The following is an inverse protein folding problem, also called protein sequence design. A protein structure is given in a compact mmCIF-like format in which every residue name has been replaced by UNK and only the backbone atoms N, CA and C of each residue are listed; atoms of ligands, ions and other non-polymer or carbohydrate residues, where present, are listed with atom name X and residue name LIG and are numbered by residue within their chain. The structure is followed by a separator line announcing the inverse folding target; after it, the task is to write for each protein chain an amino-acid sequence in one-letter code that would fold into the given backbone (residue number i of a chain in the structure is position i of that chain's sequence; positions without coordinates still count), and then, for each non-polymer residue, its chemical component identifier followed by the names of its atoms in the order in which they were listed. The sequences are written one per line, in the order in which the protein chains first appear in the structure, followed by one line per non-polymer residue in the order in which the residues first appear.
data_IF_015132822696
#
_entry.id   IF_015132822696
#
_cell.length_a   1.000
_cell.length_b   1.000
_cell.length_c   1.000
_cell.angle_alpha   90.00
_cell.angle_beta   90.00
_cell.angle_gamma   90.00
#
_symmetry.space_group_name_H-M   'P 1'
#
loop_
_entity.id
_entity.type
_entity.pdbx_description
1 polymer ?
#
# COMPACT_ATOMS: atom_id res chain seq x y z
N UNK A 1 16.00 10.90 -71.56
CA UNK A 1 15.79 12.48 -72.06
C UNK A 1 14.84 12.77 -71.04
N UNK A 2 14.88 14.03 -69.87
CA UNK A 2 14.66 14.91 -69.80
C UNK A 2 13.69 14.70 -67.94
N UNK A 3 14.37 14.72 -66.80
CA UNK A 3 14.69 16.22 -66.16
C UNK A 3 13.74 17.30 -66.63
N UNK A 4 13.26 17.48 -65.30
CA UNK A 4 12.90 18.36 -63.57
C UNK A 4 12.10 18.03 -62.73
N UNK A 5 12.48 18.28 -61.45
CA UNK A 5 13.18 19.66 -61.23
C UNK A 5 12.31 19.68 -59.63
N UNK A 6 12.50 19.72 -58.75
CA UNK A 6 12.43 20.22 -57.40
C UNK A 6 11.62 21.83 -57.65
N UNK A 7 10.72 21.89 -56.31
CA UNK A 7 11.23 22.53 -55.50
C UNK A 7 10.88 22.57 -54.02
N UNK A 8 12.01 22.54 -53.37
CA UNK A 8 12.06 22.83 -51.56
C UNK A 8 10.78 23.77 -51.23
N UNK A 9 10.25 23.38 -50.46
CA UNK A 9 9.08 24.20 -49.68
C UNK A 9 9.29 24.34 -48.15
N UNK A 10 10.35 24.79 -47.88
CA UNK A 10 10.62 25.13 -46.17
C UNK A 10 9.66 25.46 -45.52
N UNK A 11 8.80 24.87 -44.76
CA UNK A 11 7.33 25.35 -43.71
C UNK A 11 8.36 25.43 -42.91
N UNK A 12 8.52 26.60 -41.97
CA UNK A 12 8.67 27.22 -41.18
C UNK A 12 7.48 26.84 -40.36
N UNK A 13 7.72 25.99 -39.32
CA UNK A 13 6.91 26.07 -37.94
C UNK A 13 6.85 26.87 -36.84
N UNK A 14 6.37 27.89 -36.66
CA UNK A 14 6.95 28.46 -35.16
C UNK A 14 6.71 27.65 -34.20
N UNK A 15 7.28 27.16 -33.69
CA UNK A 15 7.46 26.96 -32.08
C UNK A 15 7.11 28.36 -30.92
N UNK A 16 5.70 28.53 -30.84
CA UNK A 16 5.42 29.26 -30.02
C UNK A 16 5.91 28.89 -28.32
N UNK A 17 6.58 30.17 -27.64
CA UNK A 17 7.78 30.00 -26.70
C UNK A 17 6.94 29.58 -25.39
N UNK A 18 7.29 28.74 -24.74
CA UNK A 18 7.14 28.50 -22.93
C UNK A 18 8.11 29.54 -22.66
N UNK A 19 7.26 30.26 -21.73
CA UNK A 19 7.68 31.48 -21.33
C UNK A 19 8.38 31.20 -19.89
N UNK A 20 9.79 31.52 -19.40
CA UNK A 20 10.32 31.49 -18.31
C UNK A 20 8.93 31.64 -16.83
N UNK A 21 9.15 30.56 -16.40
CA UNK A 21 8.76 31.09 -15.04
C UNK A 21 9.77 31.29 -14.20
N UNK A 22 10.12 32.69 -13.54
CA UNK A 22 10.95 33.08 -13.25
C UNK A 22 10.15 33.02 -11.78
N UNK A 23 10.73 31.93 -10.48
CA UNK A 23 10.27 31.58 -9.68
C UNK A 23 10.97 32.66 -8.50
N UNK A 24 10.93 33.88 -8.55
CA UNK A 24 11.14 34.54 -7.59
C UNK A 24 11.08 34.47 -6.25
N UNK A 25 11.38 34.00 -5.19
CA UNK A 25 11.14 34.34 -3.70
C UNK A 25 10.71 35.49 -3.78
N UNK A 26 9.48 36.00 -3.87
CA UNK A 26 8.96 37.34 -2.64
C UNK A 26 8.86 36.68 -1.61
N UNK A 27 9.69 37.13 -0.73
CA UNK A 27 9.87 36.82 0.87
C UNK A 27 9.21 37.82 1.24
N UNK A 28 8.10 37.52 1.93
CA UNK A 28 7.21 38.39 2.60
C UNK A 28 7.88 38.66 4.06
N UNK A 29 7.96 40.12 3.44
CA UNK A 29 8.42 41.01 4.79
C UNK A 29 7.24 41.77 5.10
N UNK A 30 6.46 41.94 5.78
CA UNK A 30 5.01 42.57 6.63
C UNK A 30 4.22 42.37 6.67
N UNK A 31 4.34 41.95 7.96
CA UNK A 31 3.36 42.23 9.31
C UNK A 31 3.92 41.97 10.76
N UNK A 32 4.42 42.98 11.26
CA UNK A 32 4.78 43.33 13.00
C UNK A 32 5.48 44.67 12.71
N UNK A 33 4.40 45.50 12.69
CA UNK A 33 4.86 47.10 13.48
C UNK A 33 3.72 47.28 14.44
N UNK A 34 3.24 47.12 15.50
CA UNK A 34 2.45 47.16 16.54
C UNK A 34 3.56 47.90 17.61
N UNK A 35 3.18 49.05 18.07
CA UNK A 35 4.55 49.53 19.43
C UNK A 35 3.88 49.18 20.54
N UNK A 36 4.75 48.21 21.38
CA UNK A 36 4.64 48.09 22.50
C UNK A 36 5.74 48.54 22.97
N UNK A 37 5.55 50.07 24.06
CA UNK A 37 6.29 50.44 24.70
C UNK A 37 6.17 50.38 26.17
N UNK A 38 6.99 49.32 26.57
CA UNK A 38 6.81 49.23 28.42
C UNK A 38 8.80 48.96 28.78
N UNK A 39 8.87 49.20 29.83
CA UNK A 39 10.08 50.00 30.78
C UNK A 39 11.07 48.69 30.56
N UNK A 40 11.81 48.96 30.26
CA UNK A 40 12.92 47.49 30.33
C UNK A 40 13.58 47.57 31.78
N UNK A 41 13.57 47.12 32.55
CA UNK A 41 14.29 47.00 33.88
C UNK A 41 15.41 46.05 33.69
N UNK A 42 16.68 46.01 33.74
CA UNK A 42 17.97 45.63 33.77
C UNK A 42 17.96 44.57 34.93
N UNK A 43 17.55 43.30 34.50
CA UNK A 43 17.99 42.08 35.41
C UNK A 43 19.07 41.54 35.31
N UNK A 44 19.71 40.96 36.01
CA UNK A 44 20.86 39.90 35.71
C UNK A 44 21.21 38.98 34.63
N UNK A 45 22.26 39.21 34.31
CA UNK A 45 22.94 38.13 33.58
C UNK A 45 23.13 36.67 34.33
N UNK A 46 22.30 35.90 34.57
CA UNK A 46 22.75 34.64 34.65
C UNK A 46 23.66 33.88 33.73
N UNK A 47 24.45 33.60 33.22
CA UNK A 47 25.46 32.94 32.59
C UNK A 47 24.94 31.18 32.39
N UNK A 48 24.76 30.80 30.85
CA UNK A 48 24.33 29.55 30.65
C UNK A 48 24.96 28.74 31.20
N UNK A 49 23.85 28.21 32.26
CA UNK A 49 24.55 26.87 32.97
C UNK A 49 24.56 25.61 31.76
N UNK A 50 26.26 25.36 32.24
CA UNK A 50 26.90 24.08 31.84
C UNK A 50 25.91 23.25 31.58
N UNK A 51 25.41 22.74 30.37
CA UNK A 51 24.68 20.98 30.75
C UNK A 51 25.78 19.83 31.74
N UNK A 52 24.47 19.27 32.83
CA UNK A 52 24.82 18.71 33.39
C UNK A 52 25.48 17.42 33.00
N UNK A 53 26.15 17.03 33.17
CA UNK A 53 26.99 15.61 32.90
C UNK A 53 26.18 14.50 33.18
N UNK A 54 25.79 13.88 32.06
CA UNK A 54 24.84 12.72 32.10
C UNK A 54 25.31 11.73 33.44
N UNK A 55 24.51 11.20 33.98
CA UNK A 55 24.97 10.37 34.93
C UNK A 55 26.05 9.19 34.18
N UNK A 56 26.89 8.84 34.75
CA UNK A 56 28.16 7.54 34.41
C UNK A 56 27.40 6.45 34.56
N UNK A 57 26.45 5.58 33.77
CA UNK A 57 25.94 4.72 33.39
C UNK A 57 24.44 4.22 32.88
N UNK A 58 24.13 5.47 31.96
CA UNK A 58 23.00 5.13 30.92
C UNK A 58 23.50 3.98 29.86
N UNK A 59 23.27 3.18 29.72
CA UNK A 59 23.89 2.85 28.19
C UNK A 59 22.94 3.84 27.13
N UNK A 60 24.36 3.54 26.26
CA UNK A 60 23.66 4.53 24.80
C UNK A 60 22.48 4.05 24.20
N UNK A 61 21.42 5.09 24.79
CA UNK A 61 20.34 4.83 23.53
C UNK A 61 19.74 4.11 22.99
N UNK A 62 21.04 3.52 21.72
CA UNK A 62 20.70 2.95 20.44
C UNK A 62 20.38 1.28 20.96
N UNK A 63 20.98 0.64 22.17
CA UNK A 63 21.23 -0.99 22.62
C UNK A 63 19.93 -1.01 23.43
N UNK A 64 18.96 -0.34 23.55
CA UNK A 64 17.68 -0.47 24.69
C UNK A 64 16.22 -0.64 23.32
N UNK A 65 16.91 0.48 22.48
CA UNK A 65 15.72 0.45 21.51
C UNK A 65 15.26 -1.09 20.30
N UNK A 66 16.44 -1.90 20.58
CA UNK A 66 16.12 -3.39 20.57
C UNK A 66 15.48 -4.27 21.27
N UNK A 67 15.46 -3.77 22.35
CA UNK A 67 14.98 -4.01 23.97
C UNK A 67 13.07 -4.07 24.60
N UNK A 68 12.80 -2.95 23.78
CA UNK A 68 11.56 -2.06 24.53
C UNK A 68 10.95 -2.81 23.14
N UNK A 69 9.42 -2.73 24.12
CA UNK A 69 8.48 -3.76 23.25
C UNK A 69 8.01 -2.65 22.52
N UNK A 70 7.63 -2.99 20.93
CA UNK A 70 7.04 -2.16 19.88
C UNK A 70 6.29 -0.97 20.10
N UNK A 71 6.09 0.00 19.96
CA UNK A 71 5.00 1.29 20.78
C UNK A 71 3.36 0.64 20.25
N UNK A 72 3.25 0.34 18.58
CA UNK A 72 2.25 -0.40 18.64
C UNK A 72 1.49 -1.17 19.45
N UNK A 73 2.08 -1.96 20.48
CA UNK A 73 1.96 -2.51 21.75
C UNK A 73 1.69 -4.28 21.30
N UNK A 74 2.24 -4.61 19.77
CA UNK A 74 2.45 -6.07 19.67
C UNK A 74 3.62 -6.55 19.89
N UNK A 75 3.51 -8.12 20.70
CA UNK A 75 4.72 -8.52 20.66
C UNK A 75 5.63 -8.64 19.94
N UNK A 76 7.19 -8.93 20.68
CA UNK A 76 8.17 -8.77 19.28
C UNK A 76 8.25 -10.21 18.72
N UNK A 77 8.06 -11.07 18.93
CA UNK A 77 7.64 -12.51 18.46
C UNK A 77 6.64 -12.94 18.10
N UNK A 78 5.61 -13.60 17.21
CA UNK A 78 4.64 -14.12 17.20
C UNK A 78 4.33 -15.43 18.15
N UNK A 79 3.57 -15.17 18.97
CA UNK A 79 3.03 -16.35 19.92
C UNK A 79 1.39 -16.44 19.73
N UNK A 80 0.95 -17.79 20.34
CA UNK A 80 -0.11 -18.42 20.06
C UNK A 80 -0.67 -17.77 22.10
N UNK A 81 -0.11 -17.88 22.52
CA UNK A 81 -0.12 -17.60 24.24
C UNK A 81 -0.65 -16.27 24.50
N UNK A 82 -0.46 -15.10 23.52
CA UNK A 82 -1.27 -13.82 23.64
C UNK A 82 -2.13 -13.43 22.84
N UNK A 83 -3.04 -12.56 22.76
CA UNK A 83 -3.25 -12.17 21.54
C UNK A 83 -3.08 -10.93 20.88
N UNK A 84 -1.77 -10.38 21.42
CA UNK A 84 -1.05 -9.69 20.62
C UNK A 84 -0.02 -10.58 19.86
N UNK A 85 0.31 -11.78 20.32
CA UNK A 85 0.88 -12.95 19.41
C UNK A 85 0.32 -13.11 18.44
N UNK A 86 -0.52 -13.21 18.24
CA UNK A 86 -1.56 -13.90 17.53
C UNK A 86 -1.42 -12.85 16.48
N UNK A 87 -1.87 -11.76 16.64
CA UNK A 87 -2.10 -10.44 15.81
C UNK A 87 -0.67 -9.92 14.91
N UNK A 88 0.39 -10.49 15.66
CA UNK A 88 2.31 -9.99 15.10
C UNK A 88 1.71 -11.57 13.97
N UNK A 89 1.54 -13.05 14.45
CA UNK A 89 1.53 -13.90 13.76
C UNK A 89 0.48 -13.33 12.48
N UNK A 90 -0.44 -12.95 12.60
CA UNK A 90 -1.28 -12.41 11.18
C UNK A 90 -0.69 -11.93 10.55
N UNK A 91 0.10 -11.02 11.05
CA UNK A 91 0.68 -9.59 10.49
C UNK A 91 2.25 -9.82 9.75
N UNK A 92 2.81 -10.98 10.17
CA UNK A 92 3.84 -11.58 9.24
C UNK A 92 3.47 -12.59 8.09
N UNK A 93 2.15 -13.73 8.52
CA UNK A 93 1.54 -14.11 7.33
C UNK A 93 1.24 -13.05 6.36
N UNK A 94 0.47 -12.29 6.31
CA UNK A 94 -0.23 -11.03 5.86
C UNK A 94 1.27 -9.85 4.75
N UNK A 95 2.10 -9.87 5.66
CA UNK A 95 3.09 -9.48 4.70
C UNK A 95 3.72 -9.97 3.77
N UNK A 96 3.96 -11.52 4.56
CA UNK A 96 4.72 -12.39 3.35
C UNK A 96 3.45 -12.87 1.98
N UNK A 97 2.33 -13.04 2.03
CA UNK A 97 1.46 -13.90 1.54
C UNK A 97 1.43 -12.27 0.46
N UNK A 98 1.45 -10.95 1.08
CA UNK A 98 1.37 -9.73 -0.39
C UNK A 98 2.75 -9.45 -0.68
N UNK A 99 3.91 -9.82 -0.19
CA UNK A 99 4.89 -9.34 -0.97
C UNK A 99 5.34 -11.27 -1.74
N UNK A 100 4.28 -12.24 -1.90
CA UNK A 100 4.36 -13.34 -3.09
C UNK A 100 3.14 -12.41 -3.73
N UNK A 101 2.23 -12.14 -3.49
CA UNK A 101 1.33 -12.00 -4.60
C UNK A 101 1.50 -10.36 -5.12
N UNK A 102 2.44 -9.64 -4.73
CA UNK A 102 2.84 -8.76 -5.45
C UNK A 102 4.29 -8.78 -6.18
N UNK A 103 5.22 -9.82 -5.89
CA UNK A 103 6.27 -10.12 -7.05
C UNK A 103 5.40 -11.37 -7.96
N UNK A 104 4.52 -12.19 -7.51
CA UNK A 104 4.02 -12.80 -8.94
C UNK A 104 3.47 -11.86 -10.00
N UNK A 105 2.68 -10.98 -9.39
CA UNK A 105 2.35 -9.84 -10.44
C UNK A 105 3.19 -9.03 -10.88
N UNK A 106 4.04 -8.65 -10.60
CA UNK A 106 5.10 -7.64 -10.99
C UNK A 106 6.11 -8.62 -12.18
N UNK A 107 6.21 -9.88 -11.80
CA UNK A 107 6.93 -11.19 -12.43
C UNK A 107 6.35 -10.95 -13.83
N UNK A 108 4.90 -11.26 -13.88
CA UNK A 108 3.79 -11.70 -15.05
C UNK A 108 3.84 -10.52 -16.07
N UNK A 109 3.81 -9.10 -15.76
CA UNK A 109 4.38 -7.72 -16.59
C UNK A 109 5.38 -8.05 -17.09
N UNK A 110 6.47 -8.64 -16.54
CA UNK A 110 8.16 -8.61 -16.95
C UNK A 110 8.79 -7.76 -16.50
N UNK A 111 8.89 -7.78 -15.40
CA UNK A 111 9.82 -6.94 -14.36
C UNK A 111 11.06 -7.91 -13.81
N UNK A 112 11.95 -6.91 -13.66
CA UNK A 112 13.01 -7.58 -13.21
C UNK A 112 13.03 -7.78 -11.74
N UNK A 113 14.22 -8.79 -10.94
CA UNK A 113 13.98 -8.80 -10.13
C UNK A 113 13.88 -7.55 -8.46
N UNK A 114 14.58 -6.39 -9.49
CA UNK A 114 14.70 -5.10 -8.61
C UNK A 114 13.04 -4.09 -8.40
N UNK A 115 12.56 -4.57 -9.87
CA UNK A 115 11.05 -4.19 -10.15
C UNK A 115 10.13 -5.00 -9.16
N UNK A 116 10.90 -6.51 -8.90
CA UNK A 116 9.74 -7.20 -8.51
C UNK A 116 10.09 -7.04 -6.64
N UNK A 117 11.36 -6.67 -5.74
CA UNK A 117 11.28 -6.61 -4.66
C UNK A 117 10.64 -5.07 -4.41
N UNK A 118 10.87 -4.20 -5.19
CA UNK A 118 9.88 -3.12 -5.05
C UNK A 118 8.61 -3.26 -4.90
N UNK A 119 7.74 -3.75 -6.17
CA UNK A 119 6.55 -3.79 -6.14
C UNK A 119 6.13 -4.96 -4.63
N UNK A 120 6.48 -6.17 -4.10
CA UNK A 120 6.28 -6.90 -3.34
C UNK A 120 6.66 -6.72 -2.38
N UNK A 121 7.71 -5.29 -1.89
CA UNK A 121 7.71 -4.82 -0.76
C UNK A 121 6.81 -3.59 -0.35
N UNK A 122 6.07 -2.90 -1.49
CA UNK A 122 5.13 -1.94 -1.54
C UNK A 122 3.78 -2.61 -1.10
N UNK A 123 3.19 -3.50 -1.84
CA UNK A 123 2.33 -4.35 -2.02
C UNK A 123 2.36 -4.79 -0.58
N UNK A 124 3.38 -5.20 0.40
CA UNK A 124 3.05 -6.03 1.30
C UNK A 124 3.02 -4.77 2.81
N UNK A 125 3.94 -4.09 2.89
CA UNK A 125 3.56 -2.85 3.51
C UNK A 125 2.71 -1.28 3.25
N UNK A 126 2.54 -1.71 2.21
CA UNK A 126 1.42 -0.10 1.57
C UNK A 126 0.40 0.10 2.14
N UNK A 127 -0.83 -0.74 2.43
CA UNK A 127 -1.88 -0.74 3.04
C UNK A 127 -1.48 0.03 4.86
N UNK A 128 -0.36 -0.65 5.29
CA UNK A 128 -0.15 -0.15 6.58
C UNK A 128 0.66 1.26 6.92
N UNK A 129 1.07 1.13 5.69
CA UNK A 129 1.93 2.65 5.75
C UNK A 129 0.87 3.78 5.43
N UNK A 130 0.50 3.45 4.65
CA UNK A 130 -1.14 4.31 4.14
C UNK A 130 -1.96 4.63 5.33
N UNK A 131 -2.49 3.57 6.22
CA UNK A 131 -2.90 3.36 7.48
C UNK A 131 -2.51 4.13 8.71
N UNK A 132 -0.79 4.08 8.88
CA UNK A 132 0.10 4.72 9.70
C UNK A 132 -0.07 6.64 9.47
N UNK A 133 -0.20 6.60 8.33
CA UNK A 133 0.31 8.37 8.10
C UNK A 133 -0.94 9.13 8.49
N UNK A 134 -2.28 8.29 7.82
CA UNK A 134 -3.87 8.76 8.13
C UNK A 134 -4.32 8.79 9.90
N UNK A 135 -3.58 8.06 10.57
CA UNK A 135 -3.61 8.04 11.65
C UNK A 135 -2.62 8.96 12.69
N UNK A 136 -1.76 9.51 11.90
CA UNK A 136 -0.68 10.12 12.46
C UNK A 136 0.32 9.37 13.13
N UNK A 137 0.64 7.59 12.72
CA UNK A 137 2.05 7.33 13.54
C UNK A 137 3.01 7.96 12.84
N UNK A 138 3.93 8.57 12.74
CA UNK A 138 4.60 8.46 11.98
C UNK A 138 6.55 8.81 12.94
N UNK A 139 7.26 8.13 12.48
CA UNK A 139 7.54 7.37 11.64
C UNK A 139 6.56 6.08 11.24
N UNK A 140 6.75 5.20 9.93
CA UNK A 140 5.68 4.61 9.99
C UNK A 140 6.14 3.12 10.48
N UNK A 141 5.26 2.15 10.83
CA UNK A 141 6.00 0.82 11.30
C UNK A 141 7.10 0.32 10.87
N UNK A 142 7.11 -0.38 9.49
CA UNK A 142 8.66 -0.89 9.23
C UNK A 142 9.75 -0.27 9.06
N UNK A 143 9.55 1.02 9.32
CA UNK A 143 10.61 2.29 9.13
C UNK A 143 11.43 1.94 10.96
N UNK A 144 10.65 1.53 12.14
CA UNK A 144 11.24 0.76 13.17
C UNK A 144 11.14 -0.50 13.40
N UNK A 145 10.59 -1.40 12.62
CA UNK A 145 10.56 -2.69 12.69
C UNK A 145 11.40 -3.35 11.44
N UNK A 146 12.69 -2.87 10.94
CA UNK A 146 13.58 -3.51 9.65
C UNK A 146 13.13 -4.66 9.38
N UNK A 147 12.86 -5.66 10.50
CA UNK A 147 12.45 -7.24 10.32
C UNK A 147 11.31 -7.44 8.88
N UNK A 148 10.38 -6.47 8.90
CA UNK A 148 9.21 -6.29 7.57
C UNK A 148 10.19 -6.09 6.25
N UNK A 149 11.11 -5.45 6.26
CA UNK A 149 11.77 -5.58 4.66
C UNK A 149 13.03 -6.73 4.42
N UNK A 150 13.37 -7.07 5.55
CA UNK A 150 13.85 -8.38 5.55
C UNK A 150 13.06 -9.62 5.10
N UNK A 151 11.71 -9.56 5.42
CA UNK A 151 10.69 -10.30 5.52
C UNK A 151 10.33 -10.63 3.90
N UNK A 152 10.20 -9.19 3.31
CA UNK A 152 9.88 -8.86 2.23
C UNK A 152 10.85 -9.25 0.81
N UNK A 153 12.01 -8.55 1.36
CA UNK A 153 13.31 -9.01 0.32
C UNK A 153 13.45 -10.88 0.13
N UNK A 154 13.27 -11.22 1.02
CA UNK A 154 13.31 -13.00 1.24
C UNK A 154 12.92 -13.47 1.02
N UNK A 155 11.43 -13.20 0.77
CA UNK A 155 10.28 -13.95 0.19
C UNK A 155 10.33 -13.31 -1.45
N UNK A 156 10.56 -11.95 -1.75
CA UNK A 156 9.92 -11.68 -3.49
C UNK A 156 11.59 -12.52 -3.67
N UNK A 157 12.37 -12.44 -3.35
CA UNK A 157 13.76 -13.17 -4.13
C UNK A 157 13.74 -14.72 -4.23
N UNK A 158 13.31 -15.26 -2.76
CA UNK A 158 12.94 -16.66 -2.78
C UNK A 158 11.67 -17.37 -4.03
N UNK A 159 10.29 -16.24 -4.31
CA UNK A 159 9.61 -16.34 -5.08
C UNK A 159 10.03 -16.18 -6.46
N UNK A 160 10.69 -14.93 -6.59
CA UNK A 160 10.91 -14.83 -7.84
C UNK A 160 11.87 -16.31 -8.75
N UNK A 161 13.07 -16.63 -7.76
CA UNK A 161 13.20 -17.85 -8.58
C UNK A 161 12.64 -18.98 -8.59
N UNK A 162 11.70 -19.71 -7.27
CA UNK A 162 10.85 -20.51 -7.18
C UNK A 162 9.78 -20.48 -8.62
N UNK A 163 9.57 -19.29 -8.91
CA UNK A 163 8.41 -19.03 -9.52
C UNK A 163 8.75 -19.71 -11.14
N UNK A 164 10.05 -19.51 -11.47
CA UNK A 164 10.44 -19.60 -12.63
C UNK A 164 10.33 -20.71 -12.86
N UNK A 165 11.03 -21.99 -11.16
CA UNK A 165 10.97 -23.14 -11.64
C UNK A 165 9.81 -24.09 -11.94
N UNK A 166 9.03 -23.41 -10.89
CA UNK A 166 7.55 -23.86 -10.99
C UNK A 166 6.48 -23.84 -12.48
N UNK A 167 6.99 -22.73 -12.93
CA UNK A 167 6.28 -22.73 -14.09
C UNK A 167 7.48 -23.15 -15.36
N UNK A 168 8.32 -23.79 -15.18
CA UNK A 168 8.91 -24.89 -16.35
C UNK A 168 8.52 -25.93 -15.81
N UNK A 169 7.95 -26.30 -14.66
CA UNK A 169 7.23 -27.43 -14.28
C UNK A 169 5.60 -27.79 -14.85
N UNK A 170 5.57 -26.83 -15.38
CA UNK A 170 3.76 -26.70 -15.95
C UNK A 170 2.66 -26.22 -14.77
N UNK A 171 3.56 -25.84 -13.88
CA UNK A 171 2.13 -25.24 -12.96
C UNK A 171 1.85 -23.72 -13.35
N UNK A 172 0.76 -23.71 -14.46
CA UNK A 172 0.44 -22.66 -14.63
C UNK A 172 -0.12 -21.81 -13.92
N UNK A 173 0.07 -20.42 -14.06
CA UNK A 173 -0.78 -19.08 -13.23
C UNK A 173 -1.87 -19.42 -12.85
N UNK A 174 -2.37 -20.14 -12.13
CA UNK A 174 -3.29 -20.79 -11.19
C UNK A 174 -4.12 -19.08 -10.46
N UNK A 175 -4.44 -18.27 -11.30
CA UNK A 175 -5.09 -17.62 -10.39
C UNK A 175 -5.98 -17.98 -8.93
N UNK A 176 -6.66 -19.36 -8.83
CA UNK A 176 -6.78 -20.30 -7.66
C UNK A 176 -6.14 -19.66 -6.33
N UNK A 177 -4.50 -20.31 -6.84
CA UNK A 177 -3.46 -20.36 -5.83
C UNK A 177 -3.42 -18.91 -5.07
N UNK A 178 -3.13 -17.75 -6.07
CA UNK A 178 -3.08 -16.21 -5.67
C UNK A 178 -4.15 -16.03 -4.96
N UNK A 179 -6.04 -16.47 -5.28
CA UNK A 179 -6.82 -15.80 -4.51
C UNK A 179 -6.93 -16.42 -3.65
N UNK A 180 -6.40 -17.82 -3.03
CA UNK A 180 -6.38 -18.12 -1.52
C UNK A 180 -5.28 -17.21 -1.08
N UNK A 181 -3.97 -17.40 -1.45
CA UNK A 181 -3.14 -16.72 -0.71
C UNK A 181 -3.53 -14.96 0.02
N UNK A 182 -3.67 -14.14 -1.38
CA UNK A 182 -4.73 -12.93 -1.11
C UNK A 182 -5.78 -12.92 -0.18
N UNK A 183 -6.66 -13.56 0.27
CA UNK A 183 -7.67 -13.77 0.84
C UNK A 183 -7.32 -14.28 2.56
N UNK A 184 -6.12 -15.02 2.61
CA UNK A 184 -5.43 -14.49 4.06
C UNK A 184 -4.96 -13.19 4.45
N UNK A 185 -4.46 -13.08 3.36
CA UNK A 185 -3.40 -11.29 3.67
C UNK A 185 -5.05 -10.15 3.89
N UNK A 186 -5.66 -10.10 3.15
CA UNK A 186 -6.83 -9.62 3.99
C UNK A 186 -7.46 -9.87 5.14
N UNK A 187 -7.70 -11.21 4.93
CA UNK A 187 -8.21 -11.65 6.49
C UNK A 187 -7.50 -11.14 7.83
N UNK A 188 -5.99 -11.08 7.64
CA UNK A 188 -5.30 -10.78 9.06
C UNK A 188 -5.04 -9.06 8.56
N UNK A 189 -4.94 -8.52 7.77
CA UNK A 189 -4.97 -6.80 7.54
C UNK A 189 -6.09 -6.24 8.09
N UNK A 190 -7.25 -7.09 7.98
CA UNK A 190 -8.46 -6.06 7.88
C UNK A 190 -8.73 -6.26 9.36
N UNK A 191 -8.29 -7.18 10.27
CA UNK A 191 -8.17 -7.53 11.76
C UNK A 191 -7.19 -6.32 12.40
N UNK A 192 -6.00 -6.15 11.93
CA UNK A 192 -4.62 -5.26 11.97
C UNK A 192 -4.94 -3.64 12.23
N UNK A 193 -5.69 -3.37 10.63
CA UNK A 193 -5.87 -2.13 10.61
C UNK A 193 -7.33 -1.85 11.34
N UNK A 194 -8.27 -2.37 11.86
CA UNK A 194 -9.67 -1.95 12.54
C UNK A 194 -8.80 -1.63 13.65
N UNK A 195 -7.86 -3.08 14.59
CA UNK A 195 -7.48 -3.12 15.23
C UNK A 195 -6.20 -1.52 15.90
N UNK A 196 -6.11 -1.15 14.78
CA UNK A 196 -5.08 0.11 14.90
C UNK A 196 -5.90 1.56 15.60
N UNK A 197 -7.30 1.43 15.01
CA UNK A 197 -7.83 2.82 14.65
C UNK A 197 -8.71 2.21 16.33
N UNK A 198 -9.09 1.29 16.38
CA UNK A 198 -9.79 0.86 18.16
C UNK A 198 -8.14 1.43 19.16
N UNK A 199 -6.99 1.20 18.98
CA UNK A 199 -5.97 2.37 20.06
C UNK A 199 -6.04 3.09 19.95
N UNK A 200 -6.12 3.62 18.72
CA UNK A 200 -6.27 5.31 18.97
C UNK A 200 -7.58 5.81 19.41
N UNK A 201 -8.46 4.90 19.98
CA UNK A 201 -9.95 5.62 20.16
C UNK A 201 -10.89 6.19 19.38
N UNK A 202 -10.76 5.87 18.17
CA UNK A 202 -11.90 6.07 16.76
C UNK A 202 -12.60 5.75 16.93
N UNK A 203 -14.32 6.12 16.49
CA UNK A 203 -15.55 5.58 16.23
C UNK A 203 -15.49 4.49 14.73
N UNK A 204 -16.08 3.62 15.55
CA UNK A 204 -16.23 1.90 15.25
C UNK A 204 -16.08 2.21 13.60
N UNK A 205 -16.61 3.21 12.63
CA UNK A 205 -16.86 3.58 11.60
C UNK A 205 -15.43 3.48 10.83
N UNK A 206 -14.82 4.33 11.44
CA UNK A 206 -13.65 4.42 11.33
C UNK A 206 -12.68 3.54 11.34
N UNK A 207 -12.68 2.98 12.35
CA UNK A 207 -12.01 1.50 12.46
C UNK A 207 -12.16 0.18 11.50
N UNK A 208 -13.10 0.12 11.19
CA UNK A 208 -13.83 -0.25 9.86
C UNK A 208 -12.89 0.08 8.59
N UNK A 209 -13.07 0.94 8.21
CA UNK A 209 -12.29 2.29 7.31
C UNK A 209 -10.78 1.69 7.32
N UNK A 210 -10.44 1.63 8.25
CA UNK A 210 -8.76 1.39 8.67
C UNK A 210 -8.34 0.13 8.47
N UNK A 211 -9.33 -1.01 8.79
CA UNK A 211 -9.52 -2.15 8.03
C UNK A 211 -9.26 -2.36 6.51
N UNK A 212 -10.13 -1.75 6.08
CA UNK A 212 -10.43 -2.08 4.84
C UNK A 212 -9.09 -1.36 4.27
N UNK A 213 -8.75 -0.03 4.25
CA UNK A 213 -7.73 0.45 4.23
C UNK A 213 -6.90 -0.02 4.30
N UNK A 214 -5.76 -0.92 5.49
CA UNK A 214 -4.70 -1.56 5.52
C UNK A 214 -4.73 -2.85 4.86
N UNK A 215 -5.72 -3.86 4.81
CA UNK A 215 -5.70 -4.39 3.96
C UNK A 215 -6.14 -4.84 2.20
N UNK A 216 -6.14 -3.47 1.55
CA UNK A 216 -6.45 -3.30 0.06
C UNK A 216 -5.85 -2.32 -0.47
N UNK A 217 -5.30 -1.17 0.38
CA UNK A 217 -4.29 -0.45 -0.59
C UNK A 217 -3.37 -0.97 -1.19
N UNK A 218 -2.39 -1.85 -0.38
CA UNK A 218 -1.03 -2.79 -0.71
C UNK A 218 -1.60 -3.14 -2.40
N UNK A 219 -2.80 -3.54 -2.61
CA UNK A 219 -2.87 -4.20 -3.64
C UNK A 219 -3.08 -2.97 -4.80
N UNK A 220 -3.83 -1.97 -4.31
CA UNK A 220 -4.21 -0.68 -5.31
C UNK A 220 -2.97 -0.97 -5.99
N UNK A 221 -1.78 0.19 -5.21
CA UNK A 221 -0.66 0.20 -5.12
C UNK A 221 -0.29 -0.46 -6.36
N UNK A 222 -0.08 -1.59 -6.05
CA UNK A 222 0.85 -3.15 -7.01
C UNK A 222 0.09 -2.74 -7.97
N UNK A 223 -1.47 -2.87 -8.05
CA UNK A 223 -2.28 -3.00 -9.47
C UNK A 223 -1.72 -1.39 -10.53
N UNK A 224 -1.48 -0.65 -9.42
CA UNK A 224 -1.23 0.69 -10.31
C UNK A 224 0.50 0.54 -11.10
N UNK A 225 0.83 0.10 -10.11
CA UNK A 225 2.42 0.21 -10.66
C UNK A 225 2.50 -0.95 -11.81
N UNK A 226 1.55 -1.72 -11.50
CA UNK A 226 1.51 -2.86 -12.91
C UNK A 226 1.18 -2.68 -14.37
N UNK A 227 0.35 -0.98 -13.89
CA UNK A 227 -0.69 -1.00 -15.34
C UNK A 227 -1.97 -1.88 -15.44
N UNK A 228 -2.75 -2.82 -13.94
CA UNK A 228 -3.64 -3.23 -14.41
C UNK A 228 -4.60 -2.61 -13.67
N UNK A 229 -5.73 -2.49 -13.84
CA UNK A 229 -6.97 -2.18 -13.18
C UNK A 229 -6.87 -3.16 -11.48
N UNK A 230 -6.97 -1.64 -10.57
CA UNK A 230 -6.95 -2.25 -9.53
C UNK A 230 -8.56 -3.13 -8.92
N UNK A 231 -7.91 -4.02 -8.25
CA UNK A 231 -9.51 -5.00 -7.98
C UNK A 231 -10.76 -4.67 -7.51
N UNK A 232 -10.21 -3.35 -6.60
CA UNK A 232 -10.98 -3.00 -5.82
C UNK A 232 -12.01 -2.30 -6.29
N UNK A 233 -11.75 -1.65 -7.18
CA UNK A 233 -11.97 -0.46 -8.02
C UNK A 233 -13.50 -0.88 -9.19
N UNK A 234 -13.11 -2.00 -9.51
CA UNK A 234 -13.81 -2.83 -11.03
C UNK A 234 -14.54 -3.84 -10.68
N UNK A 235 -15.87 -4.11 -10.85
CA UNK A 235 -16.59 -4.83 -10.33
C UNK A 235 -16.47 -6.71 -11.39
N UNK A 236 -15.60 -6.45 -12.41
CA UNK A 236 -15.79 -7.44 -13.35
C UNK A 236 -14.89 -8.81 -12.13
N UNK A 237 -14.22 -8.05 -11.27
CA UNK A 237 -13.38 -9.04 -10.43
C UNK A 237 -14.53 -9.29 -9.09
N UNK A 238 -14.41 -10.14 -8.40
CA UNK A 238 -15.24 -10.83 -7.45
C UNK A 238 -15.13 -9.49 -6.40
N UNK A 239 -16.19 -9.65 -5.24
CA UNK A 239 -16.21 -8.59 -4.21
C UNK A 239 -15.01 -8.67 -3.54
N UNK A 240 -14.26 -7.57 -3.72
CA UNK A 240 -13.15 -7.36 -2.75
C UNK A 240 -12.94 -6.86 -1.92
N UNK A 241 -13.16 -5.04 -1.79
CA UNK A 241 -13.09 -4.46 -0.23
C UNK A 241 -14.25 -5.31 0.51
N UNK A 242 -15.35 -5.49 -0.10
CA UNK A 242 -16.15 -5.80 0.96
C UNK A 242 -15.66 -6.83 1.86
N UNK A 243 -15.46 -7.64 1.52
CA UNK A 243 -14.88 -9.40 2.35
C UNK A 243 -13.71 -8.12 3.32
N UNK A 244 -12.87 -7.47 3.00
CA UNK A 244 -12.15 -6.96 4.76
C UNK A 244 -13.31 -5.91 5.10
N UNK A 245 -14.33 -5.13 4.53
CA UNK A 245 -15.46 -4.45 5.86
C UNK A 245 -16.01 -5.07 6.58
N UNK A 246 -16.42 -6.69 6.25
CA UNK A 246 -17.21 -7.50 6.53
C UNK A 246 -16.09 -8.00 7.61
N UNK A 247 -14.71 -8.38 7.48
CA UNK A 247 -14.04 -9.13 8.63
C UNK A 247 -14.11 -8.30 9.73
N UNK A 248 -13.66 -6.31 9.13
CA UNK A 248 -13.38 -5.95 10.46
C UNK A 248 -14.67 -5.63 11.11
N UNK A 249 -15.55 -5.65 10.55
CA UNK A 249 -16.97 -4.95 11.12
C UNK A 249 -16.98 -6.15 12.15
N UNK A 250 -16.90 -7.58 11.92
CA UNK A 250 -17.27 -8.48 12.51
C UNK A 250 -16.33 -8.42 14.21
N UNK A 251 -15.03 -7.96 13.57
CA UNK A 251 -14.16 -7.82 14.53
C UNK A 251 -15.10 -6.43 15.59
N UNK A 252 -14.96 -5.63 14.97
CA UNK A 252 -15.68 -4.23 15.98
C UNK A 252 -16.57 -4.90 16.54
N UNK A 253 -18.00 -5.73 15.89
CA UNK A 253 -19.21 -6.14 16.53
C UNK A 253 -19.11 -7.38 17.54
N UNK A 254 -17.81 -8.39 17.60
CA UNK A 254 -17.34 -9.20 18.51
C UNK A 254 -16.61 -8.35 19.72
N UNK A 255 -16.42 -6.97 19.52
CA UNK A 255 -15.63 -6.41 20.51
C UNK A 255 -16.58 -5.76 21.21
N UNK A 256 -17.17 -5.05 20.83
CA UNK A 256 -18.87 -4.80 21.55
C UNK A 256 -19.71 -5.56 21.92
N UNK A 257 -19.45 -6.24 21.89
CA UNK A 257 -20.22 -7.84 22.89
C UNK A 257 -19.26 -8.52 23.55
N UNK A 258 -18.20 -7.65 24.01
CA UNK A 258 -17.20 -7.96 25.24
C UNK A 258 -16.42 -9.29 24.60
N UNK A 259 -16.28 -10.05 23.94
CA UNK A 259 -15.56 -11.38 23.54
C UNK A 259 -14.15 -10.90 23.84
N UNK A 260 -13.36 -12.23 24.20
CA UNK A 260 -12.57 -11.83 24.41
C UNK A 260 -11.19 -11.95 22.99
N UNK A 261 -9.76 -11.20 23.44
CA UNK A 261 -9.65 -10.48 22.18
C UNK A 261 -8.79 -11.30 21.10
N UNK A 262 -8.80 -13.34 21.40
CA UNK A 262 -8.48 -13.99 20.45
C UNK A 262 -9.94 -13.99 19.78
N UNK A 263 -10.51 -14.30 19.94
CA UNK A 263 -11.93 -14.78 19.80
C UNK A 263 -12.30 -13.54 18.55
N UNK A 264 -12.25 -12.53 18.66
CA UNK A 264 -12.24 -11.56 17.78
C UNK A 264 -11.71 -11.54 16.99
N UNK A 265 -10.40 -11.78 17.25
CA UNK A 265 -9.57 -11.81 15.79
C UNK A 265 -9.74 -12.56 14.87
N UNK A 266 -10.09 -13.98 15.57
CA UNK A 266 -10.34 -15.08 14.67
C UNK A 266 -11.52 -15.05 14.00
N UNK A 267 -12.90 -14.17 14.31
CA UNK A 267 -13.73 -13.97 13.75
C UNK A 267 -14.02 -13.17 12.88
N UNK A 268 -12.97 -12.48 12.94
CA UNK A 268 -12.77 -11.77 11.60
C UNK A 268 -12.01 -11.99 10.87
N UNK A 269 -10.71 -12.54 11.08
CA UNK A 269 -9.85 -13.18 10.15
C UNK A 269 -11.09 -14.67 9.32
N UNK A 270 -11.65 -15.63 9.83
CA UNK A 270 -12.34 -16.21 9.63
C UNK A 270 -13.43 -15.50 8.83
N UNK A 271 -13.91 -14.28 9.03
CA UNK A 271 -15.70 -14.15 8.23
C UNK A 271 -14.67 -13.43 6.67
N UNK A 272 -14.00 -12.85 6.96
CA UNK A 272 -13.39 -12.20 5.73
C UNK A 272 -12.73 -13.37 4.77
N UNK A 273 -11.92 -14.01 4.91
CA UNK A 273 -11.63 -15.34 4.50
C UNK A 273 -12.79 -16.08 3.86
N UNK A 274 -13.73 -16.43 4.38
CA UNK A 274 -14.75 -17.26 4.34
C UNK A 274 -15.49 -16.59 3.31
N UNK A 275 -15.78 -15.40 3.17
CA UNK A 275 -16.72 -14.17 2.49
C UNK A 275 -15.68 -13.92 1.21
N UNK A 276 -14.35 -14.11 1.25
CA UNK A 276 -13.73 -14.17 -0.40
C UNK A 276 -13.59 -15.53 -0.68
N UNK A 277 -13.23 -16.45 -0.18
CA UNK A 277 -13.37 -17.98 -0.78
C UNK A 277 -14.77 -17.53 -1.35
N UNK A 278 -15.64 -17.41 -0.94
CA UNK A 278 -17.69 -17.62 -1.29
C UNK A 278 -17.32 -17.03 -2.62
N UNK A 279 -16.94 -16.09 -2.45
CA UNK A 279 -16.51 -14.44 -3.92
C UNK A 279 -16.28 -15.39 -4.81
N UNK A 280 -15.18 -16.13 -4.96
CA UNK A 280 -14.25 -16.27 -5.89
C UNK A 280 -14.72 -17.61 -6.26
N UNK A 281 -15.15 -18.26 -5.41
CA UNK A 281 -15.87 -19.95 -5.64
C UNK A 281 -17.46 -19.71 -6.80
N UNK A 282 -18.31 -18.29 -6.11
CA UNK A 282 -19.80 -18.23 -6.59
C UNK A 282 -19.20 -17.21 -7.52
N UNK A 283 -18.39 -16.77 -7.72
CA UNK A 283 -18.22 -15.48 -8.55
C UNK A 283 -19.60 -14.08 -8.74
N UNK A 284 -19.51 -13.60 -7.28
CA UNK A 284 -20.38 -12.63 -6.82
C UNK A 284 -19.80 -11.51 -7.13
N UNK A 285 -20.74 -10.80 -7.91
CA UNK A 285 -20.32 -9.22 -8.77
C UNK A 285 -20.94 -8.03 -7.58
N UNK A 286 -20.63 -7.57 -7.52
CA UNK A 286 -21.13 -6.04 -7.09
C UNK A 286 -22.02 -5.30 -8.67
N UNK A 287 -23.41 -4.81 -8.45
CA UNK A 287 -23.92 -3.76 -9.34
C UNK A 287 -22.74 -3.03 -9.74
N UNK A 288 -22.98 -2.79 -11.60
CA UNK A 288 -21.80 -1.94 -12.27
C UNK A 288 -22.87 -1.02 -12.43
N UNK A 289 -22.08 0.39 -12.64
CA UNK A 289 -22.96 1.54 -13.03
C UNK A 289 -22.80 0.96 -14.51
N UNK A 290 -24.32 1.29 -14.53
CA UNK A 290 -24.72 0.79 -16.39
C UNK A 290 -24.95 2.41 -16.94
N UNK A 291 -23.75 2.50 -17.91
CA UNK A 291 -24.80 3.84 -18.89
C UNK A 291 -25.78 3.21 -19.41
N UNK A 292 -26.56 4.33 -20.08
CA UNK A 292 -27.81 4.29 -21.28
C UNK A 292 -27.22 4.45 -22.25
N UNK A 293 -27.56 3.27 -23.16
CA UNK A 293 -26.97 3.06 -24.36
C UNK A 293 -27.00 4.38 -25.33
N UNK A 294 -26.39 4.99 -25.47
CA UNK A 294 -25.68 6.24 -26.06
C UNK A 294 -24.11 6.65 -25.81
N UNK A 295 -23.41 6.39 -25.22
CA UNK A 295 -21.99 6.22 -25.02
C UNK A 295 -21.53 5.08 -24.92
N UNK A 296 -21.48 4.65 -25.73
CA UNK A 296 -21.05 3.19 -26.42
C UNK A 296 -19.38 3.75 -26.85
N UNK A 297 -18.96 5.07 -26.54
CA UNK A 297 -17.71 5.52 -26.96
C UNK A 297 -16.32 4.85 -26.27
N UNK A 298 -16.95 4.12 -24.96
CA UNK A 298 -15.78 3.56 -24.18
C UNK A 298 -15.40 1.91 -24.75
N UNK A 299 -16.51 1.52 -25.29
CA UNK A 299 -15.85 0.01 -25.56
C UNK A 299 -15.65 -0.04 -27.25
N UNK A 300 -15.57 0.85 -28.06
CA UNK A 300 -15.52 1.43 -29.11
C UNK A 300 -13.58 1.51 -28.88
N UNK A 301 -13.39 2.47 -27.93
CA UNK A 301 -12.03 2.79 -27.67
C UNK A 301 -11.31 1.28 -27.30
N UNK A 302 -11.61 0.77 -26.31
CA UNK A 302 -11.17 -0.65 -25.95
C UNK A 302 -10.83 -1.47 -26.71
N UNK A 303 -11.70 -1.63 -27.87
CA UNK A 303 -11.53 -2.54 -28.94
C UNK A 303 -10.61 -1.90 -29.88
N UNK A 304 -10.80 -0.88 -29.76
CA UNK A 304 -9.90 0.21 -31.03
C UNK A 304 -7.89 -0.57 -30.10
N UNK A 305 -8.10 -0.03 -28.88
CA UNK A 305 -6.79 0.06 -27.96
C UNK A 305 -6.30 -1.27 -27.90
N UNK A 306 -7.12 -2.67 -27.84
CA UNK A 306 -6.86 -4.18 -27.77
C UNK A 306 -6.36 -4.30 -29.46
N UNK A 307 -6.89 -3.90 -30.31
CA UNK A 307 -6.22 -4.20 -31.73
C UNK A 307 -5.07 -3.23 -32.17
N UNK A 308 -4.97 -1.95 -31.83
CA UNK A 308 -3.73 -1.29 -32.19
C UNK A 308 -2.36 -2.27 -31.47
N UNK A 309 -2.74 -2.50 -30.25
CA UNK A 309 -1.91 -3.51 -29.02
C UNK A 309 -1.44 -4.81 -29.92
N UNK A 310 -2.72 -5.71 -30.14
CA UNK A 310 -2.33 -6.82 -31.32
C UNK A 310 -1.46 -6.31 -32.40
N UNK A 311 -2.30 -5.69 -33.11
CA UNK A 311 -0.91 -5.25 -34.21
C UNK A 311 0.22 -4.88 -34.03
N UNK A 312 0.19 -4.35 -33.28
CA UNK A 312 2.12 -3.63 -32.62
C UNK A 312 2.36 -4.98 -32.54
N UNK A 313 1.84 -5.72 -32.02
CA UNK A 313 2.57 -7.53 -31.58
C UNK A 313 2.82 -7.94 -32.80
N UNK A 314 1.73 -7.97 -33.66
CA UNK A 314 2.32 -8.96 -35.05
C UNK A 314 3.84 -8.24 -35.62
N UNK A 315 3.61 -6.76 -35.66
CA UNK A 315 4.67 -6.05 -36.27
C UNK A 315 6.24 -6.28 -35.34
N UNK A 316 6.22 -6.49 -34.52
CA UNK A 316 7.56 -6.47 -33.59
C UNK A 316 8.20 -8.20 -33.31
N UNK A 317 6.91 -9.01 -34.17
CA UNK A 317 7.62 -10.33 -33.97
C UNK A 317 7.66 -11.37 -35.39
N UNK A 318 8.14 -10.69 -36.22
CA UNK A 318 8.32 -10.79 -37.86
C UNK A 318 9.72 -10.26 -37.98
N UNK A 319 10.84 -9.96 -37.69
CA UNK A 319 12.26 -10.60 -37.72
C UNK A 319 12.90 -11.82 -37.42
#
# INVERSE_FOLDING_TARGET
MSSRGLPVGAGKSRLAGFGDLDLTMAATRGILTGPFSGPFSPGSTSSPKRPEALPSGEKPALINRYIEPPEDGLTRYPTFRSPQGVLRGLDYLGTTVFAISGTVTAGQVGMDLLGCIIVGTITATGGGTVRDVLLGNTPVFWMHETEYLWMCLATTVGIFFLWSYLAERGVRDDMALLNWVDAMGVGAFCCIGAQAGVRKGLSNVVCVACGMLTSTFGGVIRDVLCSRPPRILFSHCEIYASTAVLGSAVYIATKAAGLPPVVRIMSGFLSAVALRVLAFTTDIRLPTWTQPSGAAVGEEQLEEMEAESEAKKIHLGGD
#
